data_IF_674829879989
#
_entry.id   IF_674829879989
#
_cell.length_a   1.000
_cell.length_b   1.000
_cell.length_c   1.000
_cell.angle_alpha   90.00
_cell.angle_beta   90.00
_cell.angle_gamma   90.00
#
_symmetry.space_group_name_H-M   'P 1'
#
loop_
_entity.id
_entity.type
_entity.pdbx_description
1 polymer ?
#
# COMPACT_ATOMS: atom_id res chain seq x y z
N UNK A 1 59.67 4.25 21.53
CA UNK A 1 58.88 5.33 21.67
C UNK A 1 58.51 6.19 20.51
N UNK A 2 58.83 6.07 19.60
CA UNK A 2 57.80 6.40 18.37
C UNK A 2 56.74 6.24 18.02
N UNK A 3 56.77 4.72 17.88
CA UNK A 3 55.54 3.60 17.27
C UNK A 3 54.75 3.79 18.14
N UNK A 4 55.16 4.01 19.68
CA UNK A 4 53.17 4.17 20.79
C UNK A 4 52.59 5.14 20.29
N UNK A 5 53.53 6.12 20.35
CA UNK A 5 53.00 7.52 20.19
C UNK A 5 52.26 7.64 18.66
N UNK A 6 52.51 7.07 17.75
CA UNK A 6 51.58 6.95 16.72
C UNK A 6 50.22 6.00 17.03
N UNK A 7 50.71 5.12 17.58
CA UNK A 7 49.28 3.89 17.99
C UNK A 7 48.58 4.89 18.83
N UNK A 8 49.14 5.71 19.84
CA UNK A 8 48.20 6.45 21.13
C UNK A 8 47.37 8.13 20.18
N UNK A 9 47.93 7.98 19.62
CA UNK A 9 47.17 9.84 18.71
C UNK A 9 46.31 8.89 17.40
N UNK A 10 46.25 7.56 17.18
CA UNK A 10 44.86 6.87 16.50
C UNK A 10 44.29 6.41 17.26
N UNK A 11 44.40 6.05 18.62
CA UNK A 11 43.12 5.52 19.52
C UNK A 11 42.91 6.76 19.60
N UNK A 12 43.24 8.19 20.19
CA UNK A 12 42.84 9.83 20.23
C UNK A 12 41.97 9.85 19.15
N UNK A 13 42.19 10.14 18.12
CA UNK A 13 41.40 10.10 17.03
C UNK A 13 40.15 9.91 16.91
N UNK A 14 39.77 8.39 17.41
CA UNK A 14 38.85 7.93 17.20
C UNK A 14 37.41 7.87 18.48
N UNK A 15 38.05 9.03 19.39
CA UNK A 15 37.17 8.67 20.84
C UNK A 15 36.40 10.46 20.60
N UNK A 16 36.67 11.34 19.86
CA UNK A 16 36.07 12.19 19.64
C UNK A 16 35.27 12.40 18.07
N UNK A 17 34.63 11.63 17.12
CA UNK A 17 33.88 12.11 16.34
C UNK A 17 32.45 13.02 16.48
N UNK A 18 33.22 13.89 16.19
CA UNK A 18 31.67 14.68 15.98
C UNK A 18 30.99 14.79 14.72
N UNK A 19 29.41 14.36 15.04
CA UNK A 19 28.33 14.34 14.28
C UNK A 19 28.42 15.64 13.91
N UNK A 20 28.24 16.22 12.36
CA UNK A 20 28.04 17.41 12.20
C UNK A 20 26.59 16.93 11.47
N UNK A 21 26.08 18.24 11.33
CA UNK A 21 24.93 18.99 11.08
C UNK A 21 23.19 18.52 11.80
N UNK A 22 22.37 18.67 11.55
CA UNK A 22 21.55 18.48 12.09
C UNK A 22 20.57 16.86 12.85
N UNK A 23 20.62 16.78 14.18
CA UNK A 23 19.49 15.71 14.35
C UNK A 23 17.89 15.62 14.25
N UNK A 24 17.73 14.61 14.12
CA UNK A 24 16.24 14.10 13.55
C UNK A 24 15.36 14.33 14.98
N UNK A 25 14.79 15.22 15.54
CA UNK A 25 13.78 15.39 16.77
C UNK A 25 12.27 14.93 16.41
N UNK A 26 12.02 14.21 15.56
CA UNK A 26 10.88 13.62 15.09
C UNK A 26 9.87 14.62 14.83
N UNK A 27 8.96 14.36 13.86
CA UNK A 27 8.00 15.07 13.15
C UNK A 27 6.94 15.60 14.06
N UNK A 28 6.66 17.10 14.07
CA UNK A 28 5.63 17.68 14.64
C UNK A 28 4.69 17.92 14.08
N UNK A 29 3.35 17.56 14.17
CA UNK A 29 1.83 17.82 13.18
C UNK A 29 0.53 18.40 14.36
N UNK A 30 0.37 19.53 14.71
CA UNK A 30 -0.83 19.46 14.75
C UNK A 30 -1.96 18.77 14.32
N UNK A 31 -3.01 17.93 15.46
CA UNK A 31 -4.38 17.72 14.94
C UNK A 31 -4.94 17.96 15.89
N UNK A 32 -6.56 18.40 15.57
CA UNK A 32 -7.93 18.44 16.47
C UNK A 32 -8.02 17.36 17.19
N UNK A 33 -8.17 17.55 18.83
CA UNK A 33 -8.18 17.28 19.90
C UNK A 33 -9.51 15.82 19.57
N UNK A 34 -10.26 15.92 19.12
CA UNK A 34 -11.59 15.10 18.59
C UNK A 34 -11.89 15.16 17.30
N UNK A 35 -12.49 14.06 16.36
CA UNK A 35 -13.37 14.36 15.41
C UNK A 35 -14.22 15.09 15.80
N UNK A 36 -14.97 16.09 14.25
CA UNK A 36 -15.89 16.32 13.92
C UNK A 36 -17.16 15.98 14.18
N UNK A 37 -16.70 14.46 13.31
CA UNK A 37 -17.81 13.48 13.21
C UNK A 37 -17.87 12.53 13.94
N UNK A 38 -18.93 12.66 15.31
CA UNK A 38 -18.98 11.29 15.88
C UNK A 38 -19.15 10.29 15.74
N UNK A 39 -19.00 8.60 15.92
CA UNK A 39 -19.53 7.30 15.85
C UNK A 39 -19.93 7.15 17.50
N UNK A 40 -21.01 6.56 16.92
CA UNK A 40 -21.18 5.69 18.93
C UNK A 40 -20.23 5.26 19.21
N UNK A 41 -20.02 5.10 20.42
CA UNK A 41 -19.24 4.34 20.65
C UNK A 41 -18.88 2.50 20.93
N UNK A 42 -18.15 2.03 20.09
CA UNK A 42 -17.94 0.80 19.78
C UNK A 42 -18.23 -0.15 21.15
N UNK A 43 -18.95 -0.99 21.51
CA UNK A 43 -19.49 -1.58 22.47
C UNK A 43 -18.05 -2.89 22.83
N UNK A 44 -17.38 -3.15 22.21
CA UNK A 44 -16.48 -4.15 22.44
C UNK A 44 -14.93 -3.34 21.76
N UNK A 45 -13.76 -3.70 22.22
CA UNK A 45 -12.65 -2.96 22.53
C UNK A 45 -11.83 -4.18 21.25
N UNK A 46 -12.50 -3.60 19.66
CA UNK A 46 -11.62 -4.13 18.51
C UNK A 46 -10.38 -4.12 18.45
N UNK A 47 -9.72 -4.90 17.92
CA UNK A 47 -7.94 -4.79 17.63
C UNK A 47 -8.26 -4.44 15.89
N UNK A 48 -7.58 -3.10 15.38
CA UNK A 48 -7.81 -2.66 14.09
C UNK A 48 -6.98 -3.75 13.23
N UNK A 49 -6.13 -4.29 13.87
CA UNK A 49 -5.11 -5.03 12.93
C UNK A 49 -5.71 -6.10 12.55
N UNK A 50 -6.68 -6.74 12.95
CA UNK A 50 -7.43 -7.89 12.21
C UNK A 50 -9.30 -7.31 12.15
N UNK A 51 -9.22 -6.28 11.53
CA UNK A 51 -10.48 -5.15 11.60
C UNK A 51 -11.91 -6.45 11.26
N UNK A 52 -11.14 -6.85 9.91
CA UNK A 52 -12.56 -7.85 8.91
C UNK A 52 -13.05 -8.96 9.71
N UNK A 53 -11.86 -9.31 10.84
CA UNK A 53 -12.87 -10.49 12.38
C UNK A 53 -13.92 -9.92 12.72
N UNK A 54 -14.10 -8.73 12.73
CA UNK A 54 -15.37 -8.11 13.49
C UNK A 54 -16.97 -8.18 12.74
N UNK A 55 -16.67 -8.35 11.25
CA UNK A 55 -17.31 -9.20 10.56
C UNK A 55 -18.22 -10.27 10.68
N UNK A 56 -17.21 -11.48 11.93
CA UNK A 56 -17.63 -12.49 12.17
C UNK A 56 -17.67 -13.50 10.55
N UNK A 57 -16.94 -13.47 9.67
CA UNK A 57 -17.28 -14.25 8.65
C UNK A 57 -15.92 -14.91 8.05
N UNK A 58 -16.15 -16.04 8.51
CA UNK A 58 -14.50 -16.94 7.90
C UNK A 58 -14.02 -16.78 6.85
N UNK A 59 -14.54 -16.99 5.66
CA UNK A 59 -14.61 -16.89 4.72
C UNK A 59 -13.63 -15.77 4.41
N UNK A 60 -14.36 -14.33 5.06
CA UNK A 60 -13.36 -13.08 4.49
C UNK A 60 -12.04 -13.26 5.11
N UNK A 61 -11.68 -14.20 6.15
CA UNK A 61 -10.63 -14.37 7.09
C UNK A 61 -9.71 -15.01 5.88
N UNK A 62 -10.02 -16.14 5.83
CA UNK A 62 -9.54 -17.04 5.05
C UNK A 62 -9.39 -16.22 3.84
N UNK A 63 -9.73 -15.74 3.09
CA UNK A 63 -9.53 -14.82 1.62
C UNK A 63 -8.15 -14.22 2.23
N UNK A 64 -7.97 -13.34 3.37
CA UNK A 64 -7.49 -12.26 3.39
C UNK A 64 -6.25 -13.00 3.76
N UNK A 65 -6.26 -13.57 4.76
CA UNK A 65 -5.15 -14.72 4.81
C UNK A 65 -4.04 -15.52 3.69
N UNK A 66 -4.81 -15.86 2.46
CA UNK A 66 -4.81 -16.10 2.02
C UNK A 66 -3.84 -15.07 0.89
N UNK A 67 -4.73 -14.31 0.57
CA UNK A 67 -4.07 -13.17 -0.19
C UNK A 67 -2.33 -12.48 0.52
N UNK A 68 -2.67 -12.55 2.23
CA UNK A 68 -1.82 -12.01 2.77
C UNK A 68 -0.19 -12.88 2.75
N UNK A 69 -0.66 -14.89 1.96
CA UNK A 69 0.56 -15.63 2.16
C UNK A 69 1.31 -15.57 1.13
N UNK A 70 0.31 -15.59 -0.64
CA UNK A 70 0.66 -15.13 -2.28
C UNK A 70 0.36 -14.57 -3.06
N UNK A 71 0.25 -13.07 -2.76
CA UNK A 71 -0.55 -12.02 -3.15
C UNK A 71 1.30 -11.49 -3.65
N UNK A 72 1.78 -11.45 -5.07
CA UNK A 72 2.76 -10.76 -5.70
C UNK A 72 3.09 -9.50 -4.94
N UNK A 73 2.41 -8.25 -5.02
CA UNK A 73 2.83 -7.32 -4.16
C UNK A 73 3.29 -7.13 -2.67
N UNK A 74 2.87 -8.33 -1.89
CA UNK A 74 3.10 -8.69 -0.64
C UNK A 74 4.48 -9.15 -0.92
N UNK A 75 4.76 -10.30 -1.70
CA UNK A 75 6.28 -10.53 -1.74
C UNK A 75 6.93 -9.18 -2.44
N UNK A 76 6.64 -8.85 -3.19
CA UNK A 76 7.28 -7.13 -3.70
C UNK A 76 7.91 -6.60 -2.62
N UNK A 77 6.93 -6.19 -1.45
CA UNK A 77 7.14 -5.43 -0.18
C UNK A 77 8.05 -6.20 0.51
N UNK A 78 8.25 -7.41 0.80
CA UNK A 78 8.75 -8.57 1.63
C UNK A 78 10.46 -7.93 0.79
N UNK A 79 10.65 -8.31 -0.43
CA UNK A 79 12.11 -8.13 -1.11
C UNK A 79 12.24 -6.73 -1.18
N UNK A 80 11.87 -5.62 -1.55
CA UNK A 80 11.62 -4.10 -1.01
C UNK A 80 12.70 -3.85 0.76
N UNK A 81 11.86 -4.53 1.34
CA UNK A 81 12.59 -4.75 2.82
C UNK A 81 14.21 -5.14 2.40
N UNK A 82 14.36 -6.47 2.07
CA UNK A 82 15.76 -7.27 2.10
C UNK A 82 16.69 -6.25 1.03
N UNK A 83 16.19 -5.51 -0.16
CA UNK A 83 16.80 -4.15 -0.70
C UNK A 83 17.46 -3.48 0.43
N UNK A 84 16.40 -2.94 1.16
CA UNK A 84 17.05 -1.76 1.89
C UNK A 84 18.00 -2.37 3.01
N UNK A 85 17.65 -3.26 3.52
CA UNK A 85 18.59 -4.45 4.59
C UNK A 85 20.02 -4.35 4.21
N UNK A 86 20.16 -4.47 2.41
CA UNK A 86 21.25 -5.04 1.73
C UNK A 86 22.11 -3.22 1.60
N UNK A 87 21.54 -2.43 1.18
CA UNK A 87 21.73 -1.04 0.97
C UNK A 87 21.80 -0.70 2.25
N UNK A 88 21.69 -0.82 3.72
CA UNK A 88 21.94 -0.40 4.82
C UNK A 88 23.39 -1.21 5.29
N UNK A 89 23.53 -2.34 5.18
CA UNK A 89 24.78 -3.00 5.10
C UNK A 89 26.06 -2.52 4.07
N UNK A 90 25.97 -2.34 3.22
CA UNK A 90 26.49 -1.73 2.10
C UNK A 90 26.90 0.20 2.67
N UNK A 91 25.91 0.54 2.61
CA UNK A 91 26.41 1.92 3.45
C UNK A 91 27.59 1.71 4.87
N UNK A 92 26.81 0.61 5.65
CA UNK A 92 27.78 0.24 7.15
C UNK A 92 29.20 0.56 6.69
N UNK A 93 29.63 -0.96 5.28
CA UNK A 93 30.90 -1.21 4.92
C UNK A 93 32.10 -0.21 4.63
N UNK A 94 31.23 1.20 4.33
CA UNK A 94 31.68 2.39 4.22
C UNK A 94 32.88 2.83 5.16
N UNK A 95 32.33 2.10 6.68
CA UNK A 95 33.48 2.70 7.88
C UNK A 95 34.75 1.56 8.11
N UNK A 96 34.74 1.06 7.23
CA UNK A 96 35.69 -0.73 7.11
C UNK A 96 36.80 -0.01 5.75
N UNK A 97 37.64 -0.33 6.18
CA UNK A 97 38.42 -0.33 4.87
C UNK A 97 38.02 -1.17 3.58
N UNK A 98 38.42 -0.47 2.29
CA UNK A 98 38.38 -2.30 0.92
C UNK A 98 39.85 -2.42 0.45
N UNK A 99 39.50 -3.87 0.13
CA UNK A 99 40.93 -4.07 -0.18
C UNK A 99 40.57 -4.71 -1.47
N UNK A 100 41.82 -4.42 -2.76
CA UNK A 100 41.38 -4.92 -4.07
C UNK A 100 42.36 -5.64 -4.46
N UNK A 101 42.48 -6.54 -5.20
CA UNK A 101 43.62 -7.29 -6.26
C UNK A 101 43.30 -6.76 -7.44
N UNK A 102 43.99 -6.33 -8.24
CA UNK A 102 44.19 -5.82 -9.61
C UNK A 102 45.60 -6.47 -10.41
N UNK A 103 45.54 -6.90 -11.77
CA UNK A 103 46.30 -7.95 -12.56
C UNK A 103 46.06 -7.01 -14.02
N UNK A 104 47.01 -7.08 -14.27
CA UNK A 104 47.10 -6.96 -16.04
C UNK A 104 48.11 -7.21 -16.30
N UNK A 105 48.20 -7.41 -17.93
CA UNK A 105 49.29 -7.69 -18.58
C UNK A 105 49.24 -7.04 -19.61
N UNK A 106 49.99 -6.23 -20.71
CA UNK A 106 50.04 -5.08 -21.87
C UNK A 106 50.93 -5.39 -22.67
N UNK A 107 51.52 -5.25 -24.04
CA UNK A 107 52.36 -4.85 -24.60
C UNK A 107 52.16 -3.71 -25.57
N UNK A 108 53.52 -2.48 -25.23
CA UNK A 108 53.50 -1.92 -25.57
C UNK A 108 54.52 -1.63 -26.73
N UNK A 109 54.57 -0.88 -27.91
CA UNK A 109 55.80 -0.80 -29.19
C UNK A 109 55.23 0.68 -29.69
N UNK A 110 56.12 0.86 -30.21
CA UNK A 110 56.53 2.26 -31.15
C UNK A 110 56.98 1.39 -32.64
N UNK A 111 55.75 2.26 -33.35
CA UNK A 111 56.20 1.96 -34.44
C UNK A 111 56.83 2.46 -35.52
N UNK A 112 57.82 2.78 -34.89
CA UNK A 112 58.69 3.77 -35.96
C UNK A 112 59.66 2.82 -35.58
N UNK A 113 60.42 2.60 -34.52
CA UNK A 113 61.24 1.57 -33.79
C UNK A 113 60.93 0.21 -33.69
N UNK A 114 60.44 -0.23 -34.61
CA UNK A 114 59.40 -1.70 -34.56
C UNK A 114 59.82 -2.56 -33.03
N UNK A 115 59.74 -1.80 -32.30
CA UNK A 115 60.10 -2.04 -30.48
C UNK A 115 59.14 -2.66 -30.08
N UNK A 116 58.77 -3.71 -29.11
CA UNK A 116 57.50 -3.76 -28.42
C UNK A 116 58.21 -4.48 -27.17
N UNK A 117 57.48 -3.69 -26.06
CA UNK A 117 57.91 -4.30 -24.78
C UNK A 117 56.61 -4.68 -24.02
N UNK A 118 56.48 -6.51 -23.71
CA UNK A 118 55.59 -6.44 -22.64
C UNK A 118 55.54 -6.30 -21.49
N UNK A 119 54.51 -6.16 -21.09
CA UNK A 119 54.69 -5.95 -18.71
C UNK A 119 53.30 -6.16 -18.44
N UNK A 120 53.80 -6.58 -17.26
CA UNK A 120 53.38 -7.67 -16.57
C UNK A 120 52.76 -6.57 -15.23
N UNK A 121 51.98 -6.41 -14.68
CA UNK A 121 51.40 -5.70 -12.95
C UNK A 121 50.50 -6.71 -12.20
N UNK A 122 50.48 -6.32 -11.51
CA UNK A 122 49.60 -6.85 -10.11
C UNK A 122 49.94 -6.06 -8.72
N UNK A 123 48.61 -6.31 -8.04
CA UNK A 123 48.92 -5.68 -6.78
C UNK A 123 47.86 -5.72 -5.80
N UNK A 124 47.73 -5.65 -4.43
CA UNK A 124 46.97 -5.27 -3.86
C UNK A 124 47.05 -4.05 -3.05
N UNK A 125 45.46 -3.29 -3.39
CA UNK A 125 45.10 -2.12 -2.81
C UNK A 125 44.99 -1.78 -1.87
N UNK A 126 44.60 -1.16 -0.34
CA UNK A 126 43.57 -1.03 0.35
C UNK A 126 43.86 0.61 0.83
N UNK A 127 42.48 0.97 0.81
CA UNK A 127 41.86 2.37 1.04
C UNK A 127 40.73 2.13 1.81
N UNK A 128 41.40 3.79 2.85
CA UNK A 128 40.27 3.87 3.89
C UNK A 128 39.57 5.46 4.15
N UNK A 129 39.03 5.76 4.26
CA UNK A 129 38.55 7.33 4.49
C UNK A 129 37.68 7.13 6.27
N UNK A 130 38.57 7.56 6.95
CA UNK A 130 38.16 7.51 8.17
C UNK A 130 36.66 8.44 8.45
N UNK A 131 35.63 8.32 8.94
CA UNK A 131 34.51 9.07 9.20
C UNK A 131 34.94 9.85 10.31
N UNK A 132 35.74 10.97 10.18
CA UNK A 132 35.83 12.06 11.68
C UNK A 132 34.63 13.01 11.37
N UNK A 133 34.01 13.53 10.35
CA UNK A 133 32.96 14.32 10.80
C UNK A 133 31.84 14.09 10.89
N UNK A 134 31.70 12.74 10.38
CA UNK A 134 30.34 12.16 10.81
C UNK A 134 29.31 11.83 9.41
N UNK A 135 29.96 11.82 8.42
CA UNK A 135 29.34 11.61 6.31
C UNK A 135 28.77 10.09 6.33
N UNK A 136 30.05 9.28 6.91
CA UNK A 136 29.35 7.65 6.65
C UNK A 136 28.44 7.36 7.67
N UNK A 137 28.55 8.00 8.77
CA UNK A 137 27.34 7.92 9.92
C UNK A 137 26.45 8.52 9.80
N UNK A 138 26.29 9.60 9.10
CA UNK A 138 24.57 9.97 8.86
C UNK A 138 24.12 9.32 7.44
N UNK A 139 25.25 8.97 6.67
CA UNK A 139 24.67 7.84 5.13
C UNK A 139 23.83 6.94 5.95
N UNK A 140 24.46 6.35 6.97
CA UNK A 140 24.33 5.04 7.77
C UNK A 140 22.81 5.64 7.93
N UNK A 141 22.30 6.43 8.76
CA UNK A 141 21.63 7.47 9.23
C UNK A 141 19.69 6.84 8.53
N UNK A 142 20.82 7.61 7.45
CA UNK A 142 19.66 7.60 5.75
C UNK A 142 19.18 6.89 5.24
N UNK A 143 20.09 5.33 5.14
CA UNK A 143 19.77 4.21 5.03
C UNK A 143 18.84 3.71 6.12
N UNK A 144 19.24 3.79 7.20
CA UNK A 144 17.95 3.46 8.18
C UNK A 144 17.02 3.68 8.21
N UNK A 145 16.66 5.38 7.68
CA UNK A 145 15.53 5.96 7.90
C UNK A 145 14.68 5.27 6.49
N UNK A 146 15.49 5.09 5.63
CA UNK A 146 15.01 4.30 4.22
C UNK A 146 14.85 3.29 4.23
N UNK A 147 15.25 2.26 5.37
CA UNK A 147 14.43 0.90 5.70
C UNK A 147 13.24 0.89 6.62
N UNK A 148 13.28 1.83 7.84
CA UNK A 148 12.24 2.27 8.11
C UNK A 148 11.36 2.28 7.23
N UNK A 149 10.94 3.08 6.00
CA UNK A 149 10.09 3.93 4.90
C UNK A 149 9.83 2.21 4.31
N UNK A 150 10.75 1.52 3.78
CA UNK A 150 10.10 0.16 3.35
C UNK A 150 9.58 -0.75 4.37
N UNK A 151 9.75 -0.54 5.02
CA UNK A 151 9.30 -2.05 6.24
C UNK A 151 7.11 -0.92 6.48
N UNK A 152 7.10 0.13 6.53
CA UNK A 152 5.96 1.39 7.07
C UNK A 152 5.18 1.25 5.37
N UNK A 153 6.06 0.98 4.43
CA UNK A 153 5.61 0.70 2.98
C UNK A 153 4.93 -0.51 2.80
N UNK A 154 5.77 -1.82 3.53
CA UNK A 154 4.91 -3.00 3.45
C UNK A 154 3.77 -3.14 4.22
N UNK A 155 3.74 -2.50 5.38
CA UNK A 155 2.45 -2.57 6.30
C UNK A 155 1.12 -1.45 5.62
N UNK A 156 1.72 -0.72 4.76
CA UNK A 156 0.67 0.18 3.86
C UNK A 156 -0.28 -1.00 2.77
N UNK A 157 1.02 -1.76 2.24
CA UNK A 157 0.69 -2.39 1.27
C UNK A 157 -0.53 -3.66 1.64
N UNK A 158 -0.02 -4.39 3.09
CA UNK A 158 -1.05 -5.26 3.57
C UNK A 158 -2.16 -4.65 3.85
N UNK A 159 -2.37 -3.67 4.44
CA UNK A 159 -3.69 -2.62 4.49
C UNK A 159 -4.38 -2.42 3.57
N UNK A 160 -4.07 -2.06 2.36
CA UNK A 160 -4.29 -2.14 1.19
C UNK A 160 -5.23 -3.24 0.58
N UNK A 161 -4.32 -4.39 0.88
CA UNK A 161 -4.32 -5.39 0.40
C UNK A 161 -5.98 -6.15 0.84
N UNK A 162 -6.15 -5.96 2.02
CA UNK A 162 -6.95 -6.48 3.06
C UNK A 162 -8.25 -6.00 2.46
N UNK A 163 -7.70 -4.59 2.70
CA UNK A 163 -8.99 -3.67 2.56
C UNK A 163 -9.62 -3.66 0.78
N UNK A 164 -8.77 -4.27 0.08
CA UNK A 164 -9.26 -4.57 -1.56
C UNK A 164 -9.77 -6.34 -1.69
N UNK A 165 -9.73 -6.55 -0.93
CA UNK A 165 -9.55 -8.27 -0.73
C UNK A 165 -11.44 -8.38 -0.16
N UNK A 166 -12.07 -7.58 0.98
CA UNK A 166 -12.95 -7.53 1.46
C UNK A 166 -13.82 -6.58 0.74
N UNK A 167 -13.38 -5.84 0.43
CA UNK A 167 -14.16 -4.69 -1.15
C UNK A 167 -14.25 -5.72 -2.25
N UNK A 168 -13.79 -6.46 -3.01
CA UNK A 168 -14.19 -7.35 -3.91
C UNK A 168 -15.00 -8.54 -3.34
N UNK A 169 -14.70 -9.08 -2.50
CA UNK A 169 -16.22 -10.00 -1.46
C UNK A 169 -17.05 -9.21 -1.27
N UNK A 170 -17.11 -7.97 -1.01
CA UNK A 170 -18.59 -7.33 -0.49
C UNK A 170 -19.25 -7.06 -1.84
N UNK A 171 -18.40 -6.70 -2.81
CA UNK A 171 -19.03 -6.79 -4.37
C UNK A 171 -19.98 -7.87 -4.88
N UNK A 172 -18.66 -9.27 -4.48
CA UNK A 172 -19.36 -10.71 -5.15
C UNK A 172 -20.76 -11.04 -4.10
N UNK A 173 -20.68 -10.82 -2.59
CA UNK A 173 -21.64 -10.98 -2.11
C UNK A 173 -22.69 -9.92 -2.54
N UNK A 174 -22.96 -9.04 -2.95
CA UNK A 174 -24.26 -8.43 -3.88
C UNK A 174 -24.12 -8.76 -4.95
N UNK A 175 -23.52 -9.16 -5.56
CA UNK A 175 -24.07 -9.55 -7.12
C UNK A 175 -25.07 -10.56 -6.83
N UNK A 176 -24.50 -11.58 -6.48
CA UNK A 176 -25.15 -13.07 -5.68
C UNK A 176 -25.93 -12.70 -5.14
N UNK A 177 -26.32 -11.89 -4.40
CA UNK A 177 -27.87 -11.28 -3.80
C UNK A 177 -28.97 -10.68 -4.79
N UNK A 178 -27.85 -9.76 -5.92
CA UNK A 178 -28.73 -9.34 -6.86
C UNK A 178 -29.15 -10.70 -7.57
N UNK A 179 -29.00 -11.32 -8.24
CA UNK A 179 -29.30 -12.45 -8.85
C UNK A 179 -30.16 -13.01 -8.03
N UNK A 180 -30.13 -13.63 -7.11
CA UNK A 180 -31.00 -14.03 -6.31
C UNK A 180 -32.57 -13.23 -6.52
N UNK A 181 -32.12 -12.05 -6.07
CA UNK A 181 -33.67 -11.06 -6.43
C UNK A 181 -34.05 -10.76 -7.45
N UNK A 182 -33.34 -10.94 -8.73
CA UNK A 182 -33.81 -11.37 -10.19
C UNK A 182 -34.58 -12.46 -10.11
N UNK A 183 -33.96 -13.54 -9.91
CA UNK A 183 -34.64 -14.74 -10.00
C UNK A 183 -35.76 -14.73 -9.52
N UNK A 184 -35.95 -14.27 -8.24
CA UNK A 184 -37.30 -14.54 -7.51
C UNK A 184 -38.16 -13.73 -8.00
N UNK A 185 -37.79 -12.37 -8.59
CA UNK A 185 -38.25 -11.73 -9.16
C UNK A 185 -39.24 -12.44 -10.82
N UNK A 186 -38.26 -12.74 -11.57
CA UNK A 186 -38.64 -13.19 -12.67
C UNK A 186 -39.73 -14.85 -12.24
N UNK A 187 -39.39 -15.77 -11.64
CA UNK A 187 -40.44 -16.58 -10.78
C UNK A 187 -41.67 -15.58 -10.55
N UNK A 188 -41.75 -14.83 -9.98
CA UNK A 188 -42.82 -14.00 -9.41
C UNK A 188 -43.53 -13.37 -11.15
N UNK A 189 -42.88 -12.63 -11.59
CA UNK A 189 -43.11 -11.96 -13.00
C UNK A 189 -44.01 -13.73 -14.06
N UNK A 190 -43.57 -14.66 -13.60
CA UNK A 190 -44.24 -15.85 -14.75
C UNK A 190 -45.16 -16.17 -13.97
N UNK A 191 -45.34 -16.41 -12.34
CA UNK A 191 -46.82 -16.67 -12.38
C UNK A 191 -47.89 -15.88 -12.20
N UNK A 192 -47.59 -14.42 -12.08
CA UNK A 192 -48.31 -13.19 -12.82
C UNK A 192 -48.70 -13.22 -14.15
N UNK A 193 -47.88 -13.54 -15.63
CA UNK A 193 -48.25 -13.68 -16.57
C UNK A 193 -49.49 -14.60 -16.55
N UNK A 194 -48.81 -15.82 -15.96
CA UNK A 194 -50.10 -17.15 -16.20
C UNK A 194 -51.59 -16.77 -15.70
N UNK A 195 -51.56 -15.92 -14.49
CA UNK A 195 -53.20 -15.22 -14.37
C UNK A 195 -53.30 -14.61 -15.34
N UNK A 196 -52.50 -13.45 -16.06
CA UNK A 196 -52.70 -12.78 -17.02
C UNK A 196 -53.79 -13.34 -18.33
N UNK A 197 -52.86 -14.81 -18.19
CA UNK A 197 -52.74 -15.19 -19.63
C UNK A 197 -54.98 -15.74 -19.44
N UNK A 198 -54.66 -16.18 -18.16
CA UNK A 198 -55.65 -17.10 -17.94
C UNK A 198 -57.25 -15.72 -17.73
N UNK A 199 -57.32 -14.75 -17.70
CA UNK A 199 -58.42 -13.38 -17.69
C UNK A 199 -58.18 -13.38 -19.07
N UNK A 200 -57.11 -13.31 -20.17
CA UNK A 200 -57.17 -12.73 -21.70
C UNK A 200 -58.30 -14.14 -22.31
N UNK A 201 -57.70 -15.30 -22.05
CA UNK A 201 -58.43 -16.44 -22.39
C UNK A 201 -59.89 -16.45 -22.15
N UNK A 202 -59.94 -15.88 -21.04
CA UNK A 202 -61.06 -16.11 -20.17
C UNK A 202 -62.12 -14.57 -20.94
N UNK A 203 -61.71 -13.69 -21.53
CA UNK A 203 -62.23 -12.48 -21.73
C UNK A 203 -62.31 -11.19 -20.86
N UNK A 204 -62.05 -11.72 -19.87
CA UNK A 204 -61.18 -10.36 -18.78
C UNK A 204 -60.54 -9.21 -18.58
N UNK A 205 -59.65 -9.67 -19.20
CA UNK A 205 -58.57 -8.52 -19.84
C UNK A 205 -58.20 -8.78 -21.47
N UNK A 206 -57.26 -7.64 -21.62
CA UNK A 206 -57.35 -7.22 -23.43
C UNK A 206 -55.43 -7.77 -23.18
N UNK A 207 -55.25 -8.59 -24.58
CA UNK A 207 -54.15 -8.77 -25.53
C UNK A 207 -53.27 -7.93 -24.74
N UNK A 208 -53.14 -6.41 -24.61
CA UNK A 208 -51.92 -5.67 -24.55
C UNK A 208 -51.74 -6.07 -23.40
N UNK A 209 -52.58 -6.25 -22.10
CA UNK A 209 -52.19 -6.28 -20.33
C UNK A 209 -51.17 -7.87 -20.70
N UNK A 210 -51.06 -8.64 -21.92
CA UNK A 210 -50.39 -9.96 -21.48
C UNK A 210 -49.13 -9.30 -22.12
N UNK A 211 -48.92 -8.81 -23.50
CA UNK A 211 -47.77 -8.46 -24.10
C UNK A 211 -46.96 -7.24 -22.84
N UNK A 212 -47.70 -6.89 -22.14
CA UNK A 212 -46.97 -5.84 -21.02
C UNK A 212 -46.49 -6.94 -20.05
N UNK A 213 -46.81 -8.07 -20.35
CA UNK A 213 -46.21 -9.08 -18.70
C UNK A 213 -45.32 -9.96 -19.55
N UNK A 214 -45.32 -10.13 -20.67
CA UNK A 214 -44.40 -10.80 -21.49
C UNK A 214 -43.10 -10.12 -21.65
N UNK A 215 -43.43 -8.48 -21.91
CA UNK A 215 -42.17 -7.56 -21.25
C UNK A 215 -41.60 -7.62 -19.96
N UNK A 216 -42.24 -7.26 -19.24
CA UNK A 216 -41.49 -7.64 -18.08
C UNK A 216 -40.66 -8.93 -17.63
N UNK A 217 -41.18 -9.77 -18.14
CA UNK A 217 -40.27 -11.07 -18.04
C UNK A 217 -39.36 -11.08 -19.00
N UNK A 218 -39.30 -10.98 -20.44
CA UNK A 218 -38.01 -10.71 -21.20
C UNK A 218 -36.79 -9.61 -20.49
N UNK A 219 -37.49 -8.59 -19.93
CA UNK A 219 -36.70 -7.47 -19.37
C UNK A 219 -35.98 -7.91 -18.64
N UNK A 220 -36.70 -8.74 -17.38
CA UNK A 220 -35.75 -9.30 -16.14
C UNK A 220 -34.94 -10.30 -16.40
N UNK A 221 -35.19 -11.05 -17.50
CA UNK A 221 -34.47 -12.26 -17.71
C UNK A 221 -33.05 -11.64 -18.62
N UNK A 222 -33.06 -10.53 -19.13
CA UNK A 222 -31.69 -10.19 -20.16
C UNK A 222 -31.08 -9.67 -19.02
N UNK A 223 -31.77 -9.15 -17.66
CA UNK A 223 -30.62 -8.91 -16.39
C UNK A 223 -29.59 -9.51 -16.05
N UNK A 224 -30.06 -10.92 -16.15
CA UNK A 224 -29.69 -12.37 -15.28
C UNK A 224 -27.95 -12.52 -15.49
N UNK A 225 -27.92 -12.35 -17.19
CA UNK A 225 -26.41 -12.44 -17.65
C UNK A 225 -25.63 -11.28 -16.99
N UNK A 226 -25.79 -10.57 -17.03
CA UNK A 226 -25.28 -8.93 -16.73
C UNK A 226 -24.97 -9.28 -15.51
N UNK A 227 -25.73 -9.91 -14.17
CA UNK A 227 -25.22 -9.69 -13.02
C UNK A 227 -24.39 -11.75 -13.15
N UNK A 228 -24.61 -12.59 -13.47
CA UNK A 228 -24.00 -13.54 -13.65
C UNK A 228 -22.61 -13.19 -14.48
N UNK A 229 -22.63 -12.15 -15.23
CA UNK A 229 -20.95 -11.34 -15.67
C UNK A 229 -20.34 -10.36 -14.48
N UNK A 230 -20.94 -10.24 -13.65
CA UNK A 230 -20.53 -9.45 -12.77
C UNK A 230 -19.94 -10.22 -11.51
N UNK A 231 -20.70 -11.18 -11.08
CA UNK A 231 -20.13 -12.30 -10.12
C UNK A 231 -18.92 -12.99 -10.85
N UNK A 232 -18.33 -13.09 -12.14
CA UNK A 232 -17.41 -13.83 -12.79
C UNK A 232 -16.48 -12.38 -12.54
N UNK A 233 -16.52 -11.28 -12.79
CA UNK A 233 -15.72 -10.53 -12.61
C UNK A 233 -15.42 -9.85 -11.74
N UNK A 234 -15.66 -10.13 -10.60
CA UNK A 234 -15.28 -10.63 -8.88
C UNK A 234 -14.44 -11.34 -8.51
N UNK A 235 -15.13 -12.65 -9.19
CA UNK A 235 -14.01 -13.94 -8.90
C UNK A 235 -12.80 -13.89 -9.50
N UNK A 236 -12.84 -13.34 -10.50
CA UNK A 236 -11.64 -12.79 -11.33
C UNK A 236 -10.66 -11.90 -10.77
N UNK A 237 -11.13 -10.68 -10.09
CA UNK A 237 -10.83 -9.86 -9.18
C UNK A 237 -10.02 -10.30 -7.43
N UNK A 238 -10.91 -11.14 -7.49
CA UNK A 238 -10.27 -11.85 -6.08
C UNK A 238 -9.24 -13.09 -6.64
N UNK A 239 -9.33 -13.83 -7.81
CA UNK A 239 -8.16 -14.81 -7.28
C UNK A 239 -6.61 -13.50 -8.55
N UNK A 240 -6.78 -12.39 -9.05
CA UNK A 240 -5.32 -11.35 -8.76
C UNK A 240 -5.02 -11.35 -7.27
N UNK A 241 -6.26 -10.66 -6.55
CA UNK A 241 -5.88 -10.42 -5.09
C UNK A 241 -5.36 -11.24 -4.32
N UNK A 242 -5.68 -12.71 -4.54
CA UNK A 242 -5.55 -14.14 -3.97
C UNK A 242 -3.80 -14.43 -4.22
N UNK A 243 -2.88 -13.79 -5.42
CA UNK A 243 -2.45 -14.57 -6.17
C UNK A 243 -2.48 -16.26 -7.01
N UNK A 244 -3.85 -15.67 -7.54
CA UNK A 244 -4.16 -17.77 -7.78
C UNK A 244 -4.52 -17.39 -8.93
N UNK A 245 -5.54 -18.64 -9.44
CA UNK A 245 -6.32 -18.64 -10.75
C UNK A 245 -7.69 -18.86 -10.33
N UNK A 246 -8.94 -18.26 -11.24
CA UNK A 246 -10.24 -18.48 -10.93
C UNK A 246 -10.60 -19.66 -10.68
N UNK A 247 -9.99 -20.83 -10.85
CA UNK A 247 -10.78 -21.92 -10.52
C UNK A 247 -10.27 -22.74 -9.63
N UNK A 248 -9.17 -21.82 -8.46
CA UNK A 248 -9.45 -22.40 -7.33
C UNK A 248 -9.72 -21.46 -6.18
N UNK A 249 -10.51 -20.45 -6.41
CA UNK A 249 -11.15 -19.71 -5.83
C UNK A 249 -12.78 -19.90 -5.50
N UNK A 250 -13.11 -20.50 -3.96
CA UNK A 250 -14.11 -20.98 -4.15
C UNK A 250 -14.74 -20.47 -3.11
N UNK A 251 -15.94 -19.57 -3.32
CA UNK A 251 -16.87 -19.07 -2.90
C UNK A 251 -18.10 -19.53 -2.11
N UNK A 252 -18.91 -19.22 -0.97
CA UNK A 252 -20.08 -20.03 -0.55
C UNK A 252 -20.60 -18.49 -0.27
N UNK A 253 -22.16 -18.20 -0.26
CA UNK A 253 -22.88 -17.19 0.60
C UNK A 253 -22.37 -16.89 1.96
N UNK A 254 -22.40 -16.38 2.97
CA UNK A 254 -22.73 -16.38 3.81
C UNK A 254 -23.66 -16.25 4.34
N UNK A 255 -23.92 -17.04 5.75
CA UNK A 255 -25.24 -17.19 7.07
C UNK A 255 -25.86 -15.76 6.45
N UNK A 256 -27.64 -15.76 6.87
CA UNK A 256 -28.00 -14.34 6.94
C UNK A 256 -27.38 -13.93 7.89
N UNK A 257 -27.34 -14.30 9.16
CA UNK A 257 -26.87 -13.60 10.46
C UNK A 257 -25.31 -12.87 10.01
N UNK A 258 -24.76 -13.38 9.14
CA UNK A 258 -23.23 -12.81 9.12
C UNK A 258 -23.51 -11.84 7.90
N UNK A 259 -24.64 -12.25 6.76
CA UNK A 259 -24.45 -11.22 6.16
C UNK A 259 -25.31 -10.18 6.50
N UNK A 260 -26.40 -10.10 7.32
CA UNK A 260 -26.86 -8.99 7.82
C UNK A 260 -25.98 -8.17 9.02
N UNK A 261 -25.07 -8.57 9.20
CA UNK A 261 -24.08 -7.89 10.59
C UNK A 261 -23.71 -7.17 10.05
N UNK A 262 -23.46 -5.77 10.54
CA UNK A 262 -22.58 -4.77 10.46
C UNK A 262 -22.25 -4.29 11.57
N UNK A 263 -20.61 -4.58 12.11
CA UNK A 263 -19.69 -4.04 13.07
C UNK A 263 -19.57 -2.81 13.37
N UNK A 264 -19.55 -2.22 14.84
CA UNK A 264 -18.99 -1.12 14.80
C UNK A 264 -17.41 -1.08 15.24
N UNK A 265 -16.94 -0.01 14.76
CA UNK A 265 -15.84 0.12 14.53
C UNK A 265 -15.30 1.65 15.51
N UNK A 266 -14.63 1.23 16.65
CA UNK A 266 -13.66 2.00 17.58
C UNK A 266 -12.73 2.95 16.88
N UNK A 267 -13.54 4.45 16.63
CA UNK A 267 -12.44 5.51 16.06
C UNK A 267 -11.35 6.22 16.99
N UNK A 268 -10.97 5.98 17.28
CA UNK A 268 -10.11 6.31 18.14
C UNK A 268 -9.93 8.07 18.50
N UNK A 269 -8.50 8.14 18.65
CA UNK A 269 -8.54 9.77 19.18
C UNK A 269 -7.59 9.99 17.75
N UNK A 270 -7.34 11.25 16.85
CA UNK A 270 -7.17 12.23 15.65
C UNK A 270 -5.54 11.75 15.73
N UNK A 271 -4.93 11.75 17.16
CA UNK A 271 -3.46 12.05 17.71
C UNK A 271 -2.74 10.41 17.24
N UNK A 272 -3.70 9.75 17.47
CA UNK A 272 -3.04 8.10 17.47
C UNK A 272 -3.06 7.66 15.38
N UNK A 273 -3.59 8.44 14.49
CA UNK A 273 -3.27 8.19 13.61
C UNK A 273 -1.72 8.86 13.40
N UNK A 274 -1.03 9.53 13.79
CA UNK A 274 0.73 9.94 13.79
C UNK A 274 1.45 8.18 13.98
N UNK A 275 0.55 7.48 14.96
CA UNK A 275 1.21 6.17 14.86
C UNK A 275 1.13 4.87 14.51
N UNK A 276 -0.43 5.49 14.03
CA UNK A 276 -0.86 3.25 13.51
C UNK A 276 -1.41 3.78 12.15
N UNK A 277 -1.13 4.78 11.03
CA UNK A 277 -1.16 4.80 9.83
C UNK A 277 0.29 4.26 9.26
N UNK A 278 0.75 3.62 8.16
CA UNK A 278 1.61 3.14 8.13
C UNK A 278 2.22 4.23 6.74
N UNK A 279 1.39 5.20 6.14
CA UNK A 279 1.39 6.31 5.32
C UNK A 279 2.86 7.50 5.68
N UNK A 280 1.98 7.87 7.10
CA UNK A 280 2.57 8.60 8.09
C UNK A 280 3.81 8.20 8.37
N UNK A 281 3.96 7.28 9.01
CA UNK A 281 5.14 6.90 9.41
C UNK A 281 5.92 6.77 8.10
N UNK A 282 5.56 6.46 7.01
CA UNK A 282 6.52 6.23 5.57
C UNK A 282 7.48 7.67 5.84
N UNK A 283 6.15 8.82 5.86
CA UNK A 283 6.75 9.94 5.41
C UNK A 283 7.69 10.52 6.48
N UNK A 284 7.33 10.24 7.49
CA UNK A 284 8.31 10.80 9.06
C UNK A 284 9.52 9.77 8.43
N UNK A 285 9.80 9.14 7.88
CA UNK A 285 11.34 8.28 7.85
C UNK A 285 11.90 9.08 6.98
N UNK A 286 11.03 9.89 5.56
CA UNK A 286 11.26 10.03 4.70
C UNK A 286 12.18 11.26 5.20
N UNK A 287 11.52 11.86 5.91
CA UNK A 287 11.88 13.48 6.97
C UNK A 287 13.27 13.17 7.34
N UNK A 288 13.11 12.21 8.05
CA UNK A 288 14.41 11.76 8.97
C UNK A 288 15.31 11.25 8.34
N UNK A 289 15.42 10.71 6.38
CA UNK A 289 16.22 10.34 5.58
C UNK A 289 16.86 11.64 5.46
N UNK A 290 15.74 12.70 4.64
CA UNK A 290 16.31 14.29 4.71
C UNK A 290 16.89 15.30 5.27
N UNK A 291 16.86 14.78 6.44
CA UNK A 291 17.73 15.58 7.90
C UNK A 291 18.63 14.93 7.79
N UNK A 292 19.06 13.56 7.71
CA UNK A 292 20.33 12.97 7.66
C UNK A 292 21.26 13.54 6.27
N UNK A 293 20.68 13.20 5.50
CA UNK A 293 21.55 13.90 4.01
C UNK A 293 21.82 15.76 4.08
N UNK A 294 20.95 16.77 5.00
CA UNK A 294 21.76 17.96 5.13
C UNK A 294 22.84 17.33 5.95
N UNK A 295 22.85 16.74 6.67
CA UNK A 295 24.57 16.27 7.70
C UNK A 295 25.64 16.26 7.05
N UNK A 296 24.83 15.03 5.94
CA UNK A 296 26.02 14.81 4.55
C UNK A 296 26.34 15.77 4.36
N UNK A 297 25.86 16.47 3.68
CA UNK A 297 26.60 17.54 2.59
C UNK A 297 27.19 18.56 3.78
N UNK A 298 26.88 18.97 5.06
CA UNK A 298 27.70 20.13 5.71
C UNK A 298 29.16 19.25 6.15
N UNK A 299 28.33 18.19 6.69
CA UNK A 299 30.27 16.90 6.52
C UNK A 299 31.06 17.35 5.71
N UNK A 300 30.69 17.36 4.05
CA UNK A 300 31.44 18.02 3.15
C UNK A 300 32.31 18.64 2.48
N UNK A 301 31.66 19.99 3.87
CA UNK A 301 32.26 20.90 3.82
C UNK A 301 33.87 20.85 4.58
N UNK A 302 34.02 20.15 4.94
CA UNK A 302 35.10 19.89 6.10
C UNK A 302 36.28 18.73 5.32
N UNK A 303 37.55 19.28 5.45
CA UNK A 303 39.07 18.14 5.21
C UNK A 303 38.53 17.31 4.75
N UNK A 304 38.90 16.62 4.18
CA UNK A 304 38.36 14.60 3.52
C UNK A 304 39.78 13.98 4.30
N UNK A 305 39.62 13.15 5.02
CA UNK A 305 41.16 11.99 5.02
C UNK A 305 41.41 10.66 4.43
N UNK A 306 41.95 10.69 3.60
CA UNK A 306 41.75 8.93 3.66
C UNK A 306 43.33 8.67 3.75
N UNK A 307 43.63 6.96 3.68
CA UNK A 307 44.54 6.39 4.10
C UNK A 307 44.75 4.94 2.89
N UNK A 308 45.81 4.89 2.59
CA UNK A 308 45.74 3.93 0.98
C UNK A 308 47.16 3.34 1.19
N UNK A 309 47.15 2.22 1.10
CA UNK A 309 47.97 1.36 1.55
C UNK A 309 48.21 0.27 -0.31
N UNK A 310 49.12 0.36 -0.42
CA UNK A 310 49.56 -0.76 -1.88
C UNK A 310 50.59 -1.71 -1.38
N UNK A 311 50.40 -2.89 -2.44
CA UNK A 311 51.24 -3.52 -2.67
C UNK A 311 51.63 -4.26 -3.70
N UNK A 312 52.48 -3.57 -4.73
CA UNK A 312 52.44 -3.74 -6.25
C UNK A 312 54.03 -5.16 -6.46
N UNK A 313 53.81 -5.50 -7.72
CA UNK A 313 54.66 -5.62 -8.79
C UNK A 313 54.55 -5.30 -9.86
N UNK A 314 55.51 -5.10 -10.80
CA UNK A 314 55.60 -5.38 -12.19
C UNK A 314 57.13 -5.19 -12.90
N UNK A 315 56.91 -6.22 -13.96
CA UNK A 315 57.80 -6.68 -14.75
C UNK A 315 57.80 -6.49 -16.33
N UNK A 316 58.71 -6.09 -16.45
CA UNK A 316 58.99 -6.33 -17.90
C UNK A 316 58.34 -7.82 -18.85
N UNK A 317 59.31 -7.76 -19.99
CA UNK A 317 58.10 -9.18 -20.88
C UNK A 317 58.85 -10.61 -19.75
N UNK A 318 59.50 -10.66 -18.63
CA UNK A 318 59.33 -11.68 -18.03
C UNK A 318 58.44 -12.18 -17.09
N UNK A 319 58.08 -13.44 -17.13
CA UNK A 319 56.76 -13.48 -15.88
C UNK A 319 57.17 -13.65 -14.14
N UNK A 320 58.53 -14.36 -14.65
CA UNK A 320 59.20 -14.92 -13.23
C UNK A 320 60.32 -14.12 -12.58
N UNK A 321 60.39 -12.59 -13.50
CA UNK A 321 60.69 -11.60 -12.28
C UNK A 321 59.86 -10.52 -11.95
N UNK A 322 58.55 -11.31 -12.01
CA UNK A 322 57.33 -10.48 -11.43
C UNK A 322 57.44 -10.78 -9.85
N UNK A 323 57.62 -11.76 -9.11
CA UNK A 323 57.42 -11.97 -8.05
C UNK A 323 58.90 -11.62 -7.22
N UNK A 324 60.06 -11.23 -8.25
CA UNK A 324 61.19 -10.34 -7.21
C UNK A 324 61.44 -9.22 -6.94
N UNK A 325 60.07 -7.90 -7.93
CA UNK A 325 60.22 -7.01 -7.96
C UNK A 325 59.14 -6.39 -6.91
N UNK A 326 58.45 -6.82 -6.41
CA UNK A 326 57.34 -6.47 -5.08
C UNK A 326 58.23 -5.50 -4.33
N UNK A 327 56.86 -3.88 -4.73
CA UNK A 327 57.14 -2.70 -3.67
C UNK A 327 55.97 -2.64 -3.50
N UNK A 328 56.02 -2.04 -1.66
CA UNK A 328 55.14 -1.69 -1.01
C UNK A 328 54.88 -0.41 -0.99
N UNK A 329 53.81 0.48 -0.76
CA UNK A 329 53.54 1.82 -0.13
C UNK A 329 52.21 2.18 0.54
N UNK A 330 52.17 2.91 1.44
CA UNK A 330 51.19 3.30 2.52
C UNK A 330 51.30 4.90 2.67
N UNK A 331 50.47 5.57 1.76
CA UNK A 331 50.52 6.95 2.09
C UNK A 331 48.98 7.68 2.85
N UNK A 332 49.04 8.80 3.42
CA UNK A 332 47.71 9.57 4.11
C UNK A 332 47.67 10.48 3.10
N UNK A 333 46.25 11.07 2.66
CA UNK A 333 46.43 12.38 2.13
C UNK A 333 45.29 13.10 2.78
N UNK A 334 45.28 14.31 3.24
CA UNK A 334 43.71 15.38 3.61
C UNK A 334 43.69 16.00 2.46
N UNK A 335 42.73 16.11 1.78
CA UNK A 335 42.24 17.00 0.61
C UNK A 335 40.64 18.25 0.94
N UNK A 336 41.19 19.32 1.29
CA UNK A 336 39.99 20.43 0.88
C UNK A 336 39.98 21.64 0.23
N UNK A 337 38.51 21.67 -0.47
CA UNK A 337 38.21 23.23 -1.34
C UNK A 337 38.36 24.03 -0.93
N UNK A 338 39.47 25.07 -0.91
CA UNK A 338 39.31 26.03 -0.39
C UNK A 338 39.24 27.18 -1.36
N UNK A 339 39.32 27.10 -2.66
CA UNK A 339 38.84 28.59 -3.38
C UNK A 339 37.46 27.39 -4.06
N UNK A 340 36.71 28.46 -4.63
CA UNK A 340 35.22 28.26 -4.80
C UNK A 340 34.36 27.57 -4.12
N UNK A 341 33.80 27.66 -3.39
CA UNK A 341 33.27 26.55 -2.22
C UNK A 341 32.04 26.43 -2.33
N UNK A 342 31.68 27.69 -3.61
CA UNK A 342 29.75 27.96 -3.63
C UNK A 342 29.14 26.79 -4.06
N UNK A 343 29.66 25.52 -4.62
CA UNK A 343 28.98 24.45 -5.19
C UNK A 343 28.92 23.60 -4.07
N UNK A 344 29.60 23.92 -3.11
CA UNK A 344 30.04 22.73 -1.78
C UNK A 344 28.39 23.51 -0.69
N UNK A 345 28.61 25.17 -0.54
CA UNK A 345 27.77 25.47 0.21
C UNK A 345 25.95 25.51 -0.28
N UNK A 346 26.12 25.79 -1.52
CA UNK A 346 24.36 25.20 -2.39
C UNK A 346 24.39 23.45 -2.47
N UNK A 347 25.42 23.35 -2.12
CA UNK A 347 24.74 21.16 -1.97
C UNK A 347 24.22 21.17 -0.48
N UNK A 348 24.73 22.05 0.59
CA UNK A 348 23.65 22.43 1.72
C UNK A 348 22.52 23.01 1.44
N UNK A 349 22.72 23.87 0.96
CA UNK A 349 21.32 24.61 0.73
C UNK A 349 20.04 23.65 -0.43
N UNK A 350 20.42 23.24 -0.89
CA UNK A 350 19.69 21.69 -1.38
C UNK A 350 18.99 21.13 -0.42
N UNK A 351 20.30 20.62 0.37
CA UNK A 351 19.83 19.75 1.07
C UNK A 351 18.65 20.10 2.26
N UNK A 352 18.73 20.99 2.40
CA UNK A 352 17.71 21.90 3.29
C UNK A 352 16.73 22.19 2.68
N UNK A 353 16.69 22.52 1.61
CA UNK A 353 15.05 22.84 1.06
C UNK A 353 14.48 21.72 0.72
N UNK A 354 15.46 20.58 0.17
CA UNK A 354 14.84 19.06 0.22
C UNK A 354 14.47 18.58 1.63
N UNK A 355 15.15 18.60 2.40
CA UNK A 355 14.66 18.72 4.35
C UNK A 355 13.62 19.12 4.73
N UNK A 356 13.18 20.69 4.05
CA UNK A 356 11.76 21.18 3.91
C UNK A 356 10.55 21.14 3.56
N UNK A 357 11.03 20.23 1.80
CA UNK A 357 10.05 19.96 1.01
C UNK A 357 9.44 18.18 1.69
N UNK A 358 10.70 18.00 2.51
CA UNK A 358 10.13 16.37 3.00
C UNK A 358 9.28 17.39 4.04
N UNK A 359 9.30 18.00 4.98
CA UNK A 359 8.67 18.80 6.32
C UNK A 359 6.72 18.74 5.48
N UNK A 360 6.97 19.51 4.47
CA UNK A 360 5.95 19.99 4.03
C UNK A 360 4.34 18.72 3.68
N UNK A 361 5.34 17.75 2.60
CA UNK A 361 5.16 16.77 2.20
C UNK A 361 4.53 16.12 3.23
N UNK A 362 5.25 15.38 4.82
CA UNK A 362 4.94 14.94 5.75
C UNK A 362 3.42 15.56 6.31
N UNK A 363 3.35 17.18 6.51
CA UNK A 363 2.30 18.03 6.70
C UNK A 363 0.89 17.62 6.02
N UNK A 364 1.09 17.58 4.71
CA UNK A 364 0.16 17.05 3.58
C UNK A 364 -0.79 16.10 3.91
N UNK A 365 0.50 14.63 4.20
CA UNK A 365 0.00 13.48 4.65
C UNK A 365 -0.60 13.87 5.57
N UNK A 366 -0.85 14.30 7.05
CA UNK A 366 -0.82 14.46 7.90
C UNK A 366 -2.41 14.73 8.25
N UNK A 367 -2.53 16.25 6.98
CA UNK A 367 -3.66 16.54 6.80
C UNK A 367 -5.01 15.84 5.82
N UNK A 368 -4.15 15.26 4.96
CA UNK A 368 -5.22 14.53 3.89
C UNK A 368 -5.58 12.89 4.98
N UNK A 369 -4.73 12.25 5.72
CA UNK A 369 -4.99 11.07 6.05
C UNK A 369 -6.30 11.91 7.32
N UNK A 370 -6.22 12.94 8.02
CA UNK A 370 -7.39 13.24 9.27
C UNK A 370 -8.68 13.63 7.98
N UNK A 371 -8.52 14.23 6.47
CA UNK A 371 -9.88 14.62 6.17
C UNK A 371 -10.20 12.95 5.54
N UNK A 372 -9.33 12.31 4.80
CA UNK A 372 -9.99 10.92 4.86
C UNK A 372 -11.23 10.19 5.88
N UNK A 373 -10.37 10.11 7.08
CA UNK A 373 -11.03 9.35 7.89
C UNK A 373 -12.72 10.33 8.41
N UNK A 374 -12.08 11.79 8.54
CA UNK A 374 -13.59 12.65 8.21
C UNK A 374 -14.52 12.27 7.69
N UNK A 375 -14.16 11.74 5.79
CA UNK A 375 -14.89 11.92 5.48
C UNK A 375 -15.62 10.43 5.13
N UNK A 376 -14.79 9.40 5.79
CA UNK A 376 -15.36 7.97 5.79
C UNK A 376 -16.31 8.24 7.18
N UNK A 377 -16.32 8.61 7.88
CA UNK A 377 -17.12 9.13 9.03
C UNK A 377 -18.61 10.05 8.79
N UNK A 378 -18.23 10.58 7.65
CA UNK A 378 -19.72 11.64 7.50
C UNK A 378 -20.33 10.13 6.64
N UNK A 379 -19.74 9.49 5.45
CA UNK A 379 -19.97 8.84 4.47
C UNK A 379 -20.72 7.60 5.28
N UNK A 380 -20.10 6.77 6.41
CA UNK A 380 -20.75 5.57 6.93
C UNK A 380 -21.84 6.24 8.20
N UNK A 381 -21.74 7.19 8.66
CA UNK A 381 -23.38 7.76 9.05
C UNK A 381 -24.37 8.29 8.10
N UNK A 382 -24.20 8.93 7.07
CA UNK A 382 -25.19 8.83 6.19
C UNK A 382 -25.95 7.70 5.77
N UNK A 383 -24.93 6.52 5.36
CA UNK A 383 -25.30 5.47 4.85
C UNK A 383 -25.94 4.43 5.66
N UNK A 384 -26.43 4.48 6.86
CA UNK A 384 -26.43 4.03 7.97
C UNK A 384 -28.21 4.28 8.74
N UNK A 385 -27.95 5.90 8.23
CA UNK A 385 -29.45 6.67 8.09
C UNK A 385 -30.15 6.37 7.24
N UNK A 386 -29.72 6.36 6.18
CA UNK A 386 -29.95 5.63 4.59
C UNK A 386 -31.04 4.32 4.85
N UNK A 387 -30.28 3.45 5.18
CA UNK A 387 -30.47 1.98 4.99
C UNK A 387 -31.92 1.60 5.58
N UNK A 388 -32.27 1.98 7.07
CA UNK A 388 -33.64 1.82 7.38
C UNK A 388 -34.98 2.35 6.79
N UNK A 389 -34.85 3.57 5.55
CA UNK A 389 -35.55 4.25 4.85
C UNK A 389 -35.75 2.95 3.54
N UNK A 390 -34.79 2.83 2.67
CA UNK A 390 -34.63 1.95 2.16
C UNK A 390 -35.16 0.66 2.48
N UNK A 391 -35.18 -0.20 3.66
CA UNK A 391 -36.10 -1.49 4.39
C UNK A 391 -37.10 -1.15 4.07
N UNK A 392 -37.73 0.65 4.54
CA UNK A 392 -38.99 0.60 4.92
C UNK A 392 -39.61 0.76 3.99
N UNK A 393 -39.19 1.55 2.74
CA UNK A 393 -39.77 1.28 1.47
C UNK A 393 -39.50 0.32 0.49
N UNK A 394 -38.56 -0.45 0.63
CA UNK A 394 -39.04 -1.74 0.03
C UNK A 394 -39.98 -3.01 0.61
N UNK A 395 -40.40 -2.81 2.02
CA UNK A 395 -41.71 -3.36 2.65
C UNK A 395 -43.05 -2.93 2.36
N UNK A 396 -43.07 -1.24 1.96
CA UNK A 396 -44.09 -0.80 1.37
C UNK A 396 -44.49 -0.98 -0.13
N UNK A 397 -43.10 -0.61 -1.10
CA UNK A 397 -43.54 -1.75 -2.47
C UNK A 397 -43.85 -2.90 -2.70
N UNK A 398 -43.65 -3.80 -1.79
CA UNK A 398 -43.91 -5.66 -1.68
C UNK A 398 -44.83 -5.57 -1.43
N UNK A 399 -45.88 -4.66 -0.28
CA UNK A 399 -47.07 -4.68 -0.05
C UNK A 399 -47.97 -4.38 -1.26
N UNK A 400 -47.68 -3.24 -1.88
CA UNK A 400 -48.09 -2.14 -2.93
C UNK A 400 -48.11 -3.91 -4.04
N UNK A 401 -46.94 -3.84 -4.41
CA UNK A 401 -47.44 -5.60 -5.39
C UNK A 401 -48.25 -6.33 -4.69
N UNK A 402 -48.24 -6.61 -3.63
CA UNK A 402 -48.69 -7.43 -3.68
C UNK A 402 -50.74 -7.28 -3.88
N UNK A 403 -51.05 -6.48 -2.87
CA UNK A 403 -52.56 -5.58 -3.25
C UNK A 403 -52.73 -5.37 -4.61
N UNK A 404 -51.38 -4.58 -5.44
CA UNK A 404 -52.20 -4.19 -6.90
C UNK A 404 -52.38 -5.80 -7.23
N UNK A 405 -51.64 -7.05 -7.69
CA UNK A 405 -52.05 -7.99 -7.79
C UNK A 405 -53.16 -8.24 -7.30
N UNK A 406 -53.67 -8.65 -6.46
CA UNK A 406 -54.71 -8.91 -5.84
C UNK A 406 -56.31 -8.37 -6.68
N UNK A 407 -55.98 -6.52 -6.65
CA UNK A 407 -57.02 -6.02 -7.34
C UNK A 407 -56.67 -6.40 -8.97
N UNK A 408 -55.79 -6.85 -9.24
CA UNK A 408 -56.35 -7.09 -11.20
C UNK A 408 -56.51 -8.49 -10.70
N UNK A 409 -56.44 -9.29 -10.15
CA UNK A 409 -57.05 -10.42 -9.83
C UNK A 409 -58.80 -10.44 -9.53
N UNK A 410 -59.17 -9.64 -8.84
CA UNK A 410 -60.74 -9.27 -8.71
C UNK A 410 -61.51 -8.23 -10.01
N UNK A 411 -60.08 -7.79 -10.46
CA UNK A 411 -61.08 -6.99 -12.20
C UNK A 411 -61.15 -5.24 -11.90
N UNK A 412 -60.23 -5.28 -10.88
CA UNK A 412 -60.79 -3.89 -9.83
C UNK A 412 -59.53 -2.30 -10.41
N UNK A 413 -58.58 -3.23 -10.80
CA UNK A 413 -57.35 -2.89 -11.25
C UNK A 413 -57.24 -2.86 -12.50
N UNK A 414 -56.21 -2.07 -13.44
CA UNK A 414 -55.40 -2.63 -14.86
C UNK A 414 -54.23 -2.93 -13.99
N UNK A 415 -54.00 -3.45 -15.33
CA UNK A 415 -52.61 -4.79 -15.15
C UNK A 415 -51.04 -3.63 -15.14
N UNK A 416 -51.61 -2.56 -15.97
CA UNK A 416 -50.48 -1.49 -15.79
C UNK A 416 -49.83 -1.22 -14.20
N UNK A 417 -50.64 -0.94 -13.24
CA UNK A 417 -50.41 -0.50 -12.34
C UNK A 417 -49.86 -1.83 -11.44
N UNK A 418 -50.14 -3.46 -11.68
CA UNK A 418 -49.35 -4.24 -11.06
C UNK A 418 -47.70 -4.39 -11.89
N UNK A 419 -47.49 -4.09 -13.01
CA UNK A 419 -46.26 -4.10 -13.27
C UNK A 419 -45.58 -2.70 -12.82
N UNK A 420 -46.01 -1.53 -12.46
CA UNK A 420 -45.38 -0.52 -11.91
C UNK A 420 -45.14 -0.92 -10.47
N UNK A 421 -46.00 -1.41 -10.06
CA UNK A 421 -45.73 -1.89 -8.56
C UNK A 421 -44.79 -2.82 -8.28
N UNK A 422 -44.46 -4.19 -9.37
CA UNK A 422 -43.45 -4.78 -9.59
C UNK A 422 -42.12 -4.26 -9.70
N UNK A 423 -41.91 -3.30 -10.52
CA UNK A 423 -40.81 -2.40 -10.81
C UNK A 423 -40.27 -2.07 -9.51
N UNK A 424 -41.08 -0.90 -8.69
CA UNK A 424 -41.01 -0.21 -7.62
C UNK A 424 -40.45 -1.39 -6.60
N UNK A 425 -40.88 -2.36 -6.27
CA UNK A 425 -39.84 -3.28 -5.12
C UNK A 425 -38.83 -4.10 -5.83
N UNK A 426 -38.69 -3.97 -6.93
CA UNK A 426 -37.04 -5.01 -7.44
C UNK A 426 -36.40 -3.65 -7.02
N UNK A 427 -36.54 -2.17 -7.69
CA UNK A 427 -35.84 -1.31 -7.50
C UNK A 427 -35.46 -0.86 -6.13
N UNK A 428 -36.39 -1.09 -4.88
CA UNK A 428 -36.22 -0.98 -3.79
C UNK A 428 -35.64 -2.16 -3.04
N UNK A 429 -35.61 -3.33 -3.80
CA UNK A 429 -34.80 -4.29 -3.07
C UNK A 429 -33.25 -4.41 -2.89
N UNK A 430 -33.07 -3.88 -4.44
CA UNK A 430 -31.89 -3.54 -5.08
C UNK A 430 -30.96 -2.55 -4.41
N UNK A 431 -31.60 -1.30 -3.80
CA UNK A 431 -31.33 -0.64 -3.43
C UNK A 431 -30.75 -0.68 -1.89
N UNK A 432 -31.43 -1.59 -1.63
CA UNK A 432 -30.84 -2.27 -0.16
C UNK A 432 -30.01 -2.80 -0.35
N UNK A 433 -30.01 -3.53 -1.32
CA UNK A 433 -28.65 -5.04 -1.97
C UNK A 433 -27.55 -3.62 -1.66
N UNK A 434 -27.80 -2.82 -2.29
CA UNK A 434 -26.34 -1.82 -2.65
C UNK A 434 -26.09 -0.99 -1.30
N UNK A 435 -27.03 -0.19 -0.97
CA UNK A 435 -26.56 0.73 0.56
C UNK A 435 -26.34 -0.65 1.59
N UNK A 436 -26.59 -2.04 1.79
CA UNK A 436 -25.74 -2.38 2.46
C UNK A 436 -24.02 -2.85 2.28
N UNK A 437 -24.07 -3.26 0.80
CA UNK A 437 -22.90 -3.22 0.43
C UNK A 437 -21.78 -2.04 0.73
N UNK A 438 -22.36 -1.06 0.43
CA UNK A 438 -21.57 0.36 0.72
C UNK A 438 -21.47 0.90 2.17
N UNK A 439 -22.15 0.47 2.61
CA UNK A 439 -22.07 0.35 4.57
C UNK A 439 -20.78 -0.58 4.47
N UNK A 440 -20.24 -1.63 4.33
CA UNK A 440 -19.58 -2.72 4.39
C UNK A 440 -18.11 -2.01 3.55
N UNK A 441 -18.06 -1.69 2.50
CA UNK A 441 -17.11 -1.04 1.90
C UNK A 441 -16.88 -0.02 2.28
N UNK A 442 -17.68 0.91 3.12
CA UNK A 442 -17.15 2.33 3.86
C UNK A 442 -16.25 2.26 5.28
N UNK A 443 -17.20 0.20 6.52
CA UNK A 443 -15.99 0.37 7.12
C UNK A 443 -14.94 -0.01 6.95
N UNK A 444 -14.76 -1.09 5.84
CA UNK A 444 -13.65 -1.80 5.44
C UNK A 444 -12.55 -0.22 5.43
N UNK A 445 -13.06 0.82 4.48
CA UNK A 445 -12.56 1.66 4.14
C UNK A 445 -11.89 3.05 5.39
N UNK A 446 -13.01 2.74 6.54
CA UNK A 446 -12.98 3.47 7.43
C UNK A 446 -11.51 2.62 8.56
N UNK A 447 -11.55 1.29 8.56
CA UNK A 447 -10.70 0.77 9.27
C UNK A 447 -9.54 1.18 8.80
N UNK A 448 -8.69 0.99 7.37
CA UNK A 448 -7.66 1.22 6.90
C UNK A 448 -7.26 2.56 7.08
N UNK A 449 -8.45 3.48 6.66
CA UNK A 449 -7.72 4.95 7.30
C UNK A 449 -7.45 5.43 8.66
N UNK A 450 -7.79 4.27 9.46
CA UNK A 450 -7.54 4.69 10.99
C UNK A 450 -6.25 3.72 11.20
N UNK A 451 -5.41 3.40 10.07
CA UNK A 451 -4.05 2.46 10.06
C UNK A 451 -4.75 0.96 10.68
N UNK A 452 -5.45 0.35 10.43
CA UNK A 452 -6.19 -0.45 10.43
C UNK A 452 -5.39 -2.15 9.54
N UNK A 453 -5.77 -2.96 9.60
CA UNK A 453 -5.17 -3.99 8.79
C UNK A 453 -2.90 -4.61 8.73
N UNK A 454 -2.81 -3.96 10.05
CA UNK A 454 -0.89 -4.59 10.19
C UNK A 454 -0.89 -4.48 11.74
N UNK A 455 -0.18 -4.96 12.72
CA UNK A 455 0.37 -4.84 13.78
C UNK A 455 1.82 -4.53 14.07
N UNK A 456 2.23 -3.66 14.68
CA UNK A 456 3.22 -3.32 14.87
C UNK A 456 4.54 -4.26 15.47
#
# INVERSE_FOLDING_TARGET
MQKTLFLSALCALSLSSCLLGPDFEGAKAELPATWLNKMPPATEEQDLADWWASFKDPQLSSLIDTAFANNPDMINAALAISQAEAELRSSQSGLFPSVSLSGGAGNSGNLDTSTSHGRFNGGLSASWSPDIWGSTRRQIEASMAALGSSKAAANATRAALASSVATAYFEWISAMESLRIAKEQLEFQERTYNIVKQRVDAGFSHNLDLEQARVTIISTRAQIPAHEATIRSCENSLAVLLGTTVDQVKLSMPSASTYNRIPRVPTGLPSELLRRRPDIIMAEHKLHSATANVGIAVANLFPSLSVSGNVSSSSGSDFADFFSSAGWSLAGSVGQTIFNRTALNERVNIAELSQSAAGQSYRKTVLAAFAEVEECLISYARLMSQLPQYEASAKANKKAAELSMKQFEVGTSDFLNVAAAERAWLSAELNIISSRQQIRMSLARLCTALGGGWKN
#
